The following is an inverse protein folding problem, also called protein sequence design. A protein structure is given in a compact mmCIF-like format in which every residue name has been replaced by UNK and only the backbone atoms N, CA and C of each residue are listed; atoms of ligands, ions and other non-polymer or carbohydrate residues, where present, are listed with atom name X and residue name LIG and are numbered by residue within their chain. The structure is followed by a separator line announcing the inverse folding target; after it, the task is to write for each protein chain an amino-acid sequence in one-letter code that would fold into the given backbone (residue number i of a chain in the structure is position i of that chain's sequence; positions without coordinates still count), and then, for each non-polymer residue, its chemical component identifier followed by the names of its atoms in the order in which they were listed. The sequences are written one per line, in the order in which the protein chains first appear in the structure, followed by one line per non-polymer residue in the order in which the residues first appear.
data_IF_967405176100
#
_entry.id   IF_967405176100
#
_cell.length_a   1.000
_cell.length_b   1.000
_cell.length_c   1.000
_cell.angle_alpha   90.00
_cell.angle_beta   90.00
_cell.angle_gamma   90.00
#
_symmetry.space_group_name_H-M   'P 1'
#
loop_
_entity.id
_entity.type
_entity.pdbx_description
1 polymer ?
#
# COMPACT_ATOMS: atom_id res chain seq x y z
N UNK A 1 14.76 -12.06 -4.38
CA UNK A 1 15.96 -11.35 -3.30
C UNK A 1 16.41 -12.81 -2.91
N UNK A 2 17.59 -12.79 -2.20
CA UNK A 2 18.04 -13.93 -1.53
C UNK A 2 18.06 -13.45 0.34
N UNK A 3 17.63 -12.09 0.37
CA UNK A 3 17.00 -11.97 1.74
C UNK A 3 15.47 -11.90 2.44
N UNK A 4 15.84 -13.07 3.11
CA UNK A 4 14.55 -13.69 3.68
C UNK A 4 13.56 -12.79 4.56
N UNK A 5 14.22 -11.57 4.72
CA UNK A 5 13.16 -10.12 4.94
C UNK A 5 12.41 -10.09 4.12
N UNK A 6 12.67 -9.90 3.15
CA UNK A 6 11.55 -9.18 1.41
C UNK A 6 10.93 -10.39 1.97
N UNK A 7 10.47 -11.80 1.84
CA UNK A 7 9.59 -12.75 1.66
C UNK A 7 8.77 -12.01 2.66
N UNK A 8 9.26 -12.00 4.22
CA UNK A 8 8.06 -11.63 4.94
C UNK A 8 7.43 -10.22 4.81
N UNK A 9 8.27 -9.34 4.89
CA UNK A 9 7.80 -7.73 3.83
C UNK A 9 6.66 -7.93 3.33
N UNK A 10 6.69 -8.62 1.72
CA UNK A 10 5.83 -8.93 1.04
C UNK A 10 4.59 -9.46 1.34
N UNK A 11 4.89 -10.84 2.11
CA UNK A 11 3.58 -10.97 3.24
C UNK A 11 2.49 -9.88 4.03
N UNK A 12 3.59 -9.34 4.80
CA UNK A 12 2.89 -8.62 5.51
C UNK A 12 2.38 -7.30 4.85
N UNK A 13 2.89 -6.90 3.53
CA UNK A 13 1.83 -6.01 2.63
C UNK A 13 1.04 -6.40 2.07
N UNK A 14 0.92 -8.02 1.41
CA UNK A 14 -0.34 -8.12 0.71
C UNK A 14 -1.46 -8.54 2.16
N UNK A 15 -1.40 -9.21 3.19
CA UNK A 15 -1.93 -9.04 4.35
C UNK A 15 -2.45 -7.71 4.80
N UNK A 16 -1.57 -6.35 5.43
CA UNK A 16 -1.95 -5.24 5.19
C UNK A 16 -2.72 -4.61 4.32
N UNK A 17 -2.85 -4.45 3.22
CA UNK A 17 -3.91 -4.13 2.33
C UNK A 17 -4.75 -4.68 2.12
N UNK A 18 -5.19 -5.98 2.44
CA UNK A 18 -6.37 -7.04 2.31
C UNK A 18 -7.08 -6.59 3.55
N UNK A 19 -5.98 -6.45 4.49
CA UNK A 19 -6.67 -5.80 5.78
C UNK A 19 -7.64 -4.81 5.73
N UNK A 20 -7.32 -3.71 5.40
CA UNK A 20 -7.58 -2.44 5.48
C UNK A 20 -8.55 -1.86 4.15
N UNK A 21 -8.86 -2.95 3.14
CA UNK A 21 -9.42 -2.60 2.15
C UNK A 21 -10.79 -3.44 2.23
N UNK A 22 -11.81 -2.87 1.69
CA UNK A 22 -13.04 -3.33 1.50
C UNK A 22 -13.47 -3.09 -0.17
N UNK A 23 -14.68 -3.97 -0.32
CA UNK A 23 -15.27 -4.09 -1.95
C UNK A 23 -15.42 -2.66 -2.65
N UNK A 24 -16.05 -1.56 -2.06
CA UNK A 24 -15.75 -0.15 -2.51
C UNK A 24 -14.96 0.41 -2.31
N UNK A 25 -13.94 -0.10 -1.52
CA UNK A 25 -12.25 1.22 -0.99
C UNK A 25 -11.03 0.10 -0.64
N UNK A 26 -10.47 0.99 -1.42
CA UNK A 26 -8.82 0.15 -1.67
C UNK A 26 -8.21 1.11 -0.82
N UNK A 27 -7.66 0.61 0.05
CA UNK A 27 -6.08 1.31 1.06
C UNK A 27 -4.99 0.18 0.62
N UNK A 28 -3.83 1.41 -0.33
CA UNK A 28 -2.29 0.49 -0.10
C UNK A 28 -1.70 0.98 0.62
N UNK A 29 -0.67 -0.28 1.08
CA UNK A 29 0.14 0.09 2.62
C UNK A 29 1.08 1.18 2.25
N UNK A 30 0.93 1.83 1.43
CA UNK A 30 2.06 3.28 1.09
C UNK A 30 1.18 4.78 2.04
N UNK A 31 -0.51 4.54 1.53
CA UNK A 31 -1.43 5.35 2.09
C UNK A 31 -1.34 5.42 3.84
N UNK A 32 -0.78 4.16 4.24
CA UNK A 32 -0.90 4.10 6.10
C UNK A 32 0.59 4.66 6.77
N UNK A 33 1.71 5.30 5.60
CA UNK A 33 2.66 5.44 5.99
C UNK A 33 2.64 7.16 7.46
N UNK A 34 1.68 8.05 6.81
CA UNK A 34 1.52 9.10 7.35
C UNK A 34 0.68 8.94 8.49
N UNK A 35 -0.41 8.10 8.64
CA UNK A 35 -1.06 7.74 9.46
C UNK A 35 -0.41 6.99 10.77
N UNK A 36 0.53 6.34 11.08
CA UNK A 36 1.50 5.64 11.88
C UNK A 36 2.88 6.72 12.52
N UNK A 37 3.23 7.63 11.80
CA UNK A 37 4.03 8.38 11.67
C UNK A 37 3.96 9.40 13.62
N UNK A 38 4.89 9.58 14.16
CA UNK A 38 4.22 10.54 15.51
C UNK A 38 3.20 11.48 15.71
N UNK A 39 2.31 11.47 16.29
CA UNK A 39 1.15 12.25 15.78
C UNK A 39 0.03 11.74 14.92
N UNK A 40 0.00 10.84 14.48
CA UNK A 40 -0.62 10.50 13.18
C UNK A 40 -1.87 9.34 14.32
N UNK A 41 -2.97 8.94 13.37
CA UNK A 41 -3.91 8.73 14.34
C UNK A 41 -3.56 6.90 14.29
N UNK A 42 -2.98 6.44 13.79
CA UNK A 42 -2.51 5.00 13.99
C UNK A 42 -1.19 4.68 14.62
N UNK A 43 -0.77 5.91 14.82
CA UNK A 43 0.46 5.67 15.93
C UNK A 43 0.81 4.37 16.64
N UNK A 44 2.11 3.59 16.53
CA UNK A 44 1.88 2.37 17.44
C UNK A 44 1.24 1.02 16.58
N UNK A 45 0.55 1.02 15.68
CA UNK A 45 -0.33 -0.16 14.66
C UNK A 45 0.81 -1.05 14.63
N UNK A 46 1.71 -0.76 14.13
CA UNK A 46 2.99 -1.88 13.72
C UNK A 46 3.41 -2.67 15.09
N UNK A 47 3.68 -2.15 16.07
CA UNK A 47 3.95 -2.33 17.53
C UNK A 47 3.33 -3.20 17.75
N UNK A 48 1.57 -2.75 17.68
CA UNK A 48 0.60 -3.48 18.21
C UNK A 48 0.47 -4.90 17.83
N UNK A 49 1.01 -4.81 16.39
CA UNK A 49 0.75 -6.27 15.44
C UNK A 49 2.34 -6.55 15.04
N UNK A 50 2.33 -7.31 15.80
CA UNK A 50 3.74 -8.13 15.58
C UNK A 50 3.95 -9.23 14.91
N UNK A 51 4.42 -9.69 14.02
CA UNK A 51 4.85 -10.80 12.92
C UNK A 51 5.28 -12.19 14.23
N UNK A 52 4.46 -12.99 13.52
CA UNK A 52 4.53 -14.68 13.99
C UNK A 52 5.89 -14.55 13.32
N UNK A 53 7.10 -14.60 14.07
CA UNK A 53 8.42 -15.44 13.28
C UNK A 53 8.40 -16.77 13.53
N UNK A 54 7.96 -17.68 14.27
CA UNK A 54 7.71 -19.20 13.46
C UNK A 54 7.37 -19.45 12.52
N UNK A 55 5.90 -18.73 12.07
CA UNK A 55 5.59 -18.97 10.96
C UNK A 55 6.56 -18.31 10.25
N UNK A 56 6.59 -16.91 9.68
CA UNK A 56 7.04 -16.41 8.75
C UNK A 56 8.55 -16.79 8.30
N UNK A 57 9.30 -17.32 9.08
CA UNK A 57 11.26 -18.24 9.14
C UNK A 57 10.58 -19.46 8.77
N UNK A 58 9.34 -19.67 8.41
CA UNK A 58 9.14 -21.53 8.73
C UNK A 58 9.30 -22.20 7.27
N UNK A 59 10.08 -23.27 7.12
CA UNK A 59 10.25 -24.44 6.55
C UNK A 59 11.68 -23.85 5.44
N UNK A 60 12.20 -24.82 4.42
CA UNK A 60 12.97 -24.73 3.57
C UNK A 60 13.35 -23.57 2.45
N UNK A 61 14.12 -22.90 2.37
CA UNK A 61 13.75 -21.51 1.40
C UNK A 61 13.88 -22.63 -0.21
N UNK A 62 14.20 -23.53 -0.44
CA UNK A 62 13.84 -24.40 -1.46
C UNK A 62 12.45 -24.93 -2.04
N UNK A 63 11.58 -24.30 -1.19
CA UNK A 63 10.02 -24.73 -1.42
C UNK A 63 9.58 -23.16 -1.95
N UNK A 64 10.33 -21.94 -1.22
CA UNK A 64 9.50 -20.97 -1.33
C UNK A 64 9.02 -20.40 -2.98
N UNK A 65 8.00 -20.10 -3.17
CA UNK A 65 7.18 -19.49 -4.38
C UNK A 65 6.63 -20.86 -5.31
N UNK A 66 6.71 -22.38 -4.87
CA UNK A 66 6.08 -23.56 -5.04
C UNK A 66 4.79 -23.87 -4.72
N UNK A 67 4.23 -24.69 -5.21
CA UNK A 67 2.97 -24.96 -4.51
C UNK A 67 3.30 -25.82 -2.98
N UNK A 68 4.46 -26.16 -2.19
CA UNK A 68 4.61 -26.43 -1.29
C UNK A 68 5.10 -25.33 -0.07
N UNK A 69 4.87 -24.18 -0.65
CA UNK A 69 5.44 -22.69 0.10
C UNK A 69 4.82 -23.30 1.61
N UNK A 70 5.60 -23.10 2.39
CA UNK A 70 5.45 -23.16 3.86
C UNK A 70 4.35 -21.67 4.47
N UNK A 71 4.37 -20.93 3.75
CA UNK A 71 3.34 -19.75 4.44
C UNK A 71 1.92 -20.16 3.49
N UNK A 72 1.60 -21.47 2.53
CA UNK A 72 0.67 -21.61 1.96
C UNK A 72 -0.69 -22.05 3.35
N UNK A 73 -1.45 -21.16 3.26
CA UNK A 73 -2.65 -21.55 4.57
C UNK A 73 -2.22 -21.36 5.72
N UNK A 74 -1.47 -19.95 5.82
CA UNK A 74 -0.92 -19.57 6.86
C UNK A 74 -1.01 -18.16 7.27
N UNK A 75 -0.74 -17.70 8.62
CA UNK A 75 -0.83 -16.02 8.90
C UNK A 75 -0.21 -15.86 9.35
N UNK A 76 0.97 -14.84 8.80
CA UNK A 76 2.16 -14.66 9.61
C UNK A 76 2.08 -13.53 10.77
N UNK A 77 0.92 -12.90 10.23
CA UNK A 77 0.73 -11.16 11.60
C UNK A 77 1.63 -10.30 11.09
N UNK A 78 1.76 -9.46 11.48
CA UNK A 78 2.52 -7.87 11.13
C UNK A 78 1.26 -6.84 9.85
N UNK A 79 1.83 -5.77 10.23
CA UNK A 79 1.51 -4.65 9.43
C UNK A 79 2.89 -4.23 8.82
N UNK A 80 2.77 -3.82 7.64
CA UNK A 80 3.65 -3.09 6.80
C UNK A 80 3.23 -1.83 6.27
N UNK A 81 3.65 -0.39 6.42
CA UNK A 81 3.00 -0.02 5.96
C UNK A 81 3.87 1.32 5.30
N UNK A 82 4.61 0.73 4.13
CA UNK A 82 5.44 1.58 3.33
C UNK A 82 4.90 0.61 1.44
N UNK A 83 4.85 1.20 1.00
CA UNK A 83 4.87 1.08 -0.57
C UNK A 83 5.07 -0.58 -1.15
N UNK A 84 4.14 -0.90 -2.40
CA UNK A 84 4.22 -2.28 -2.61
C UNK A 84 2.87 -3.53 -2.00
N UNK A 85 2.22 -3.14 -1.10
CA UNK A 85 1.24 -3.43 -1.25
C UNK A 85 -0.15 -3.19 -1.12
N UNK A 86 -0.85 -3.90 -2.23
CA UNK A 86 -2.05 -3.19 -2.64
C UNK A 86 -3.41 -5.16 -2.86
N UNK A 87 -4.88 -4.24 -2.30
CA UNK A 87 -6.06 -5.06 -2.70
C UNK A 87 -5.44 -6.00 -3.85
N UNK A 88 -6.52 -6.74 -3.79
CA UNK A 88 -6.90 -7.21 -5.29
C UNK A 88 -8.45 -7.82 -5.67
N UNK A 89 -9.02 -7.20 -6.26
CA UNK A 89 -10.58 -7.31 -6.63
C UNK A 89 -11.03 -7.98 -8.04
N UNK A 90 -11.99 -9.03 -7.81
CA UNK A 90 -12.70 -9.71 -9.34
C UNK A 90 -13.73 -9.59 -8.91
N UNK A 91 -15.18 -9.26 -10.14
CA UNK A 91 -16.19 -8.57 -10.06
C UNK A 91 -16.52 -7.44 -9.25
N UNK A 92 -15.39 -6.55 -8.90
CA UNK A 92 -16.41 -5.55 -7.58
C UNK A 92 -16.05 -6.21 -6.30
N UNK A 93 -15.43 -7.18 -6.16
CA UNK A 93 -15.29 -7.97 -4.89
C UNK A 93 -13.87 -7.74 -4.69
N UNK A 94 -13.35 -7.41 -3.10
CA UNK A 94 -11.98 -7.61 -2.66
C UNK A 94 -12.13 -9.62 -2.66
N UNK A 95 -10.79 -9.52 -3.29
CA UNK A 95 -10.58 -11.55 -2.93
C UNK A 95 -9.31 -11.77 -2.50
N UNK A 96 -8.68 -10.74 -2.30
CA UNK A 96 -7.23 -10.96 -1.52
C UNK A 96 -5.90 -9.12 -1.46
N UNK A 97 -4.94 -10.27 -1.38
CA UNK A 97 -4.01 -8.90 -1.77
C UNK A 97 -2.42 -9.33 -2.35
N UNK A 98 -2.15 -8.21 -2.92
CA UNK A 98 -0.99 -8.41 -3.71
C UNK A 98 0.48 -7.71 -2.54
N UNK A 99 1.72 -8.53 -2.09
CA UNK A 99 3.03 -7.71 -1.78
C UNK A 99 4.28 -8.13 -2.54
N UNK A 100 4.38 -7.06 -2.45
CA UNK A 100 5.86 -6.90 -3.28
C UNK A 100 7.24 -6.09 -2.34
N UNK A 101 8.31 -6.42 -2.53
CA UNK A 101 9.58 -6.14 -1.76
C UNK A 101 10.60 -6.39 -1.92
N UNK A 102 11.36 -5.60 -2.30
CA UNK A 102 12.94 -6.20 -2.59
C UNK A 102 13.41 -4.85 -3.30
N UNK A 103 12.80 -3.75 -3.13
CA UNK A 103 13.74 -2.60 -3.66
C UNK A 103 13.49 -1.25 -2.19
N UNK A 104 13.16 -0.48 -2.94
CA UNK A 104 12.35 0.91 -2.32
C UNK A 104 10.86 0.93 -2.23
N UNK A 105 10.39 1.50 -1.20
CA UNK A 105 9.06 0.93 -1.38
C UNK A 105 8.37 1.76 -2.28
N UNK A 106 8.62 2.72 -3.13
CA UNK A 106 8.16 3.57 -4.38
C UNK A 106 8.22 2.48 -5.75
N UNK A 107 9.52 1.85 -5.97
CA UNK A 107 9.59 0.75 -7.08
C UNK A 107 8.96 -0.83 -6.55
N UNK A 108 9.09 -0.93 -5.29
CA UNK A 108 8.24 -2.04 -4.68
C UNK A 108 6.41 -1.63 -5.11
N UNK A 109 5.68 -0.59 -4.99
CA UNK A 109 4.71 -0.68 -5.24
C UNK A 109 4.23 -0.19 -6.96
N UNK A 110 5.34 0.34 -7.36
CA UNK A 110 5.42 0.26 -8.90
C UNK A 110 5.38 -0.93 -9.71
N UNK A 111 6.18 -1.57 -9.09
CA UNK A 111 5.70 -3.79 -9.39
C UNK A 111 4.17 -3.94 -9.09
N UNK A 112 4.15 -3.37 -8.15
CA UNK A 112 2.32 -4.36 -7.50
C UNK A 112 1.36 -3.54 -8.32
N UNK A 113 1.69 -2.81 -8.33
CA UNK A 113 0.46 -2.03 -9.60
C UNK A 113 0.38 -2.34 -10.67
N UNK A 114 1.63 -2.28 -11.18
CA UNK A 114 1.97 -3.07 -12.88
C UNK A 114 1.41 -4.51 -12.84
N UNK A 115 1.40 -5.49 -11.81
CA UNK A 115 0.93 -7.21 -11.44
C UNK A 115 -0.50 -6.89 -11.71
N UNK A 116 -1.43 -6.01 -10.84
CA UNK A 116 -2.43 -5.46 -10.09
C UNK A 116 -2.98 -5.57 -11.63
N UNK A 117 -2.32 -4.55 -12.29
CA UNK A 117 -3.27 -4.25 -13.76
C UNK A 117 -3.09 -5.41 -14.89
N UNK A 118 -1.60 -5.79 -14.65
CA UNK A 118 -1.47 -6.90 -15.78
C UNK A 118 -2.73 -8.69 -15.61
N UNK A 119 -2.79 -8.65 -14.15
CA UNK A 119 -3.81 -9.41 -13.95
C UNK A 119 -5.61 -8.94 -13.93
N UNK A 120 -5.45 -8.05 -14.52
CA UNK A 120 -7.25 -7.28 -14.53
C UNK A 120 -7.93 -7.40 -13.21
N UNK A 121 -7.23 -7.32 -11.86
CA UNK A 121 -7.56 -7.23 -10.55
C UNK A 121 -7.46 -6.03 -9.63
N UNK A 122 -7.87 -4.59 -10.46
CA UNK A 122 -7.69 -3.40 -10.37
C UNK A 122 -9.61 -3.26 -9.28
N UNK A 123 -9.52 -2.70 -8.30
CA UNK A 123 -10.56 -1.93 -7.96
C UNK A 123 -11.50 -1.39 -9.42
N UNK A 124 -12.68 -1.45 -9.33
CA UNK A 124 -13.51 -0.87 -10.20
C UNK A 124 -13.14 0.59 -9.97
N UNK A 125 -13.80 1.20 -10.65
CA UNK A 125 -13.53 2.64 -10.96
C UNK A 125 -14.11 3.66 -9.77
N UNK A 126 -14.11 4.74 -9.34
CA UNK A 126 -13.77 4.78 -7.84
C UNK A 126 -15.69 5.46 -7.46
N UNK A 127 -16.26 4.25 -7.05
CA UNK A 127 -17.34 4.19 -6.40
C UNK A 127 -17.16 4.93 -5.47
N UNK A 128 -17.65 6.24 -5.51
CA UNK A 128 -18.44 7.03 -4.34
C UNK A 128 -18.43 6.47 -2.78
N UNK A 129 -17.25 6.58 -2.35
CA UNK A 129 -16.96 6.76 -0.83
C UNK A 129 -15.85 6.94 -0.52
N UNK A 130 -14.98 7.49 -1.01
CA UNK A 130 -13.60 8.71 -0.67
C UNK A 130 -13.28 9.67 -1.37
N UNK A 131 -14.45 10.81 -1.16
CA UNK A 131 -14.17 12.26 -1.33
C UNK A 131 -12.98 12.46 -0.73
N UNK A 132 -11.71 12.18 -1.36
CA UNK A 132 -10.40 13.12 -0.08
C UNK A 132 -10.90 14.49 -0.37
N UNK A 133 -11.42 14.36 0.72
CA UNK A 133 -11.38 15.69 1.03
C UNK A 133 -10.60 16.85 1.66
N UNK A 134 -9.92 17.86 1.28
CA UNK A 134 -9.14 18.75 1.68
C UNK A 134 -9.77 19.11 3.17
N UNK A 135 -8.97 18.88 4.17
CA UNK A 135 -9.22 19.46 5.60
C UNK A 135 -8.27 20.48 5.30
N UNK A 136 -8.71 21.80 5.86
CA UNK A 136 -7.66 22.67 6.36
C UNK A 136 -7.22 22.57 7.67
N UNK A 137 -6.25 23.34 8.41
CA UNK A 137 -5.93 22.75 9.64
C UNK A 137 -6.92 23.44 11.15
N UNK A 138 -8.06 23.91 10.74
CA UNK A 138 -9.04 24.16 11.21
C UNK A 138 -10.36 22.88 11.25
N UNK A 139 -10.21 22.08 10.47
CA UNK A 139 -11.12 20.80 10.14
C UNK A 139 -11.96 21.20 9.34
N UNK A 140 -11.93 22.15 8.61
CA UNK A 140 -12.79 22.41 7.40
C UNK A 140 -12.90 21.62 6.53
N UNK A 141 -13.88 20.98 5.93
CA UNK A 141 -13.86 20.27 4.36
C UNK A 141 -13.28 21.73 3.34
N UNK A 142 -12.38 21.11 2.58
CA UNK A 142 -12.41 22.09 1.50
C UNK A 142 -12.66 21.20 -0.03
N UNK A 143 -12.66 22.28 -0.93
CA UNK A 143 -13.18 21.46 -2.59
C UNK A 143 -12.28 19.77 -2.41
N UNK A 144 -13.20 19.11 -3.30
CA UNK A 144 -13.09 17.51 -3.54
C UNK A 144 -12.07 17.63 -4.27
N UNK A 145 -10.94 17.09 -4.31
CA UNK A 145 -9.73 17.12 -5.63
C UNK A 145 -10.24 16.35 -6.74
N UNK A 146 -10.57 17.34 -7.55
CA UNK A 146 -10.89 16.58 -9.23
C UNK A 146 -10.11 16.17 -9.10
N UNK A 147 -10.42 14.74 -9.79
CA UNK A 147 -9.06 13.36 -10.18
C UNK A 147 -8.73 12.71 -9.66
N UNK A 148 -8.94 12.99 -8.34
CA UNK A 148 -8.40 11.65 -7.33
C UNK A 148 -9.06 9.90 -7.92
N UNK A 149 -8.10 9.68 -8.15
CA UNK A 149 -7.91 8.50 -8.24
C UNK A 149 -8.40 7.53 -7.39
N UNK A 150 -8.23 5.97 -7.34
CA UNK A 150 -9.12 5.04 -6.79
C UNK A 150 -8.59 4.64 -5.16
N UNK A 151 -7.96 5.58 -4.77
CA UNK A 151 -7.80 5.53 -2.95
C UNK A 151 -6.11 4.87 -2.56
N UNK A 152 -5.84 4.07 -3.35
CA UNK A 152 -4.53 3.53 -3.41
C UNK A 152 -3.31 3.45 -3.83
N UNK A 153 -3.05 4.41 -4.53
CA UNK A 153 -1.91 4.88 -5.22
C UNK A 153 -1.03 5.66 -4.50
N UNK A 154 0.12 5.69 -4.56
CA UNK A 154 1.28 6.56 -3.78
C UNK A 154 1.49 8.10 -4.14
N UNK A 155 1.07 8.22 -2.89
CA UNK A 155 0.76 10.14 -3.01
C UNK A 155 2.51 10.46 -2.45
N UNK A 156 3.65 10.88 -3.09
CA UNK A 156 4.47 11.59 -2.78
C UNK A 156 4.50 13.09 -2.16
N UNK A 157 5.29 13.23 -0.89
CA UNK A 157 4.67 14.34 -0.29
C UNK A 157 5.41 14.52 0.78
N UNK A 158 5.86 15.33 1.44
CA UNK A 158 5.96 15.77 2.92
C UNK A 158 4.92 15.70 4.06
N UNK A 159 5.22 14.15 4.53
CA UNK A 159 3.96 14.17 5.67
C UNK A 159 3.81 15.10 6.83
N UNK A 160 4.69 15.62 7.16
CA UNK A 160 4.72 16.47 7.90
C UNK A 160 4.90 17.86 7.47
N UNK A 161 4.41 18.55 6.63
CA UNK A 161 3.87 19.56 6.24
C UNK A 161 2.58 19.83 6.32
N UNK A 162 2.31 19.99 7.25
CA UNK A 162 0.81 20.89 8.18
C UNK A 162 0.03 21.99 7.36
N UNK A 163 0.86 22.28 7.03
CA UNK A 163 0.47 23.79 5.96
C UNK A 163 -0.09 22.87 4.88
N UNK A 164 -0.19 21.96 4.11
CA UNK A 164 -0.35 21.75 3.01
C UNK A 164 -1.67 21.02 3.20
N UNK A 165 -2.25 21.10 2.42
CA UNK A 165 -3.88 19.92 2.28
C UNK A 165 -3.83 18.45 2.95
N UNK A 166 -4.52 17.83 2.73
CA UNK A 166 -4.88 16.41 2.81
C UNK A 166 -4.21 15.35 2.63
N UNK A 167 -3.59 16.15 1.16
CA UNK A 167 -2.63 14.87 0.35
C UNK A 167 -1.43 14.59 1.58
N UNK A 168 -0.77 15.38 2.07
CA UNK A 168 -0.16 14.89 3.24
C UNK A 168 0.21 13.93 4.06
N UNK A 169 -1.49 13.66 4.54
CA UNK A 169 -1.78 13.12 5.53
C UNK A 169 -1.75 11.10 5.15
N UNK A 170 -2.09 11.44 3.71
CA UNK A 170 -1.81 9.80 2.94
C UNK A 170 -0.22 9.79 2.32
N UNK A 171 0.49 10.97 2.13
CA UNK A 171 2.05 10.53 1.72
C UNK A 171 3.08 10.14 2.42
N UNK A 172 3.78 9.64 1.34
CA UNK A 172 5.27 9.05 2.07
C UNK A 172 6.10 9.73 1.34
N UNK A 173 7.42 9.98 1.81
CA UNK A 173 8.64 11.00 1.37
C UNK A 173 9.15 10.07 -0.33
N UNK A 174 9.40 11.02 -0.84
CA UNK A 174 9.89 10.44 -1.97
C UNK A 174 11.14 9.44 -1.90
N UNK A 175 11.48 8.69 -2.46
CA UNK A 175 12.29 7.51 -2.59
C UNK A 175 13.48 8.03 -3.86
N UNK A 176 15.10 7.81 -2.97
CA UNK A 176 16.33 8.04 -4.00
C UNK A 176 16.05 8.08 -5.54
N UNK A 177 15.56 6.57 -5.72
CA UNK A 177 15.41 5.84 -6.85
C UNK A 177 14.17 5.61 -7.71
N UNK A 178 13.04 6.62 -7.38
CA UNK A 178 11.87 7.07 -7.58
C UNK A 178 12.21 7.33 -9.09
N UNK A 179 10.97 6.58 -10.28
CA UNK A 179 10.93 6.81 -11.14
C UNK A 179 9.98 8.01 -11.37
N UNK A 180 10.41 9.13 -12.18
CA UNK A 180 9.22 10.26 -12.48
C UNK A 180 8.23 9.88 -12.96
N UNK A 181 8.06 9.14 -13.66
CA UNK A 181 6.95 8.42 -14.40
C UNK A 181 5.36 7.78 -13.67
N UNK A 182 6.17 7.31 -11.89
CA UNK A 182 5.15 6.92 -11.37
C UNK A 182 4.08 7.66 -10.97
N UNK A 183 4.19 9.11 -10.86
CA UNK A 183 3.51 10.01 -10.07
C UNK A 183 2.96 11.00 -10.96
N UNK A 184 2.01 11.49 -11.82
CA UNK A 184 1.51 12.46 -12.07
C UNK A 184 1.60 13.63 -11.28
N UNK A 185 1.35 15.25 -11.78
CA UNK A 185 1.10 16.03 -10.79
C UNK A 185 -0.19 16.18 -9.72
N UNK A 186 -0.91 14.94 -10.39
CA UNK A 186 -2.11 14.74 -9.30
C UNK A 186 -1.97 13.53 -8.55
N UNK A 187 -0.85 13.24 -8.17
CA UNK A 187 -0.68 11.84 -7.43
C UNK A 187 -1.48 10.14 -7.96
N UNK A 188 -1.43 10.57 -9.45
CA UNK A 188 -1.86 9.22 -10.23
C UNK A 188 -0.80 8.60 -10.57
N UNK A 189 -0.74 7.20 -10.63
CA UNK A 189 0.46 6.10 -10.85
C UNK A 189 -0.14 5.57 -12.40
N UNK A 190 0.99 6.42 -12.72
CA UNK A 190 1.31 6.14 -14.75
C UNK A 190 1.24 4.63 -14.68
N UNK A 191 0.70 3.54 -15.52
CA UNK A 191 0.70 2.37 -15.98
C UNK A 191 2.23 2.12 -16.76
N UNK A 192 2.09 3.47 -17.70
CA UNK A 192 2.87 2.95 -18.49
C UNK A 192 4.81 3.01 -18.19
N UNK A 193 5.04 1.90 -18.50
CA UNK A 193 6.53 1.46 -18.57
C UNK A 193 7.50 2.66 -18.63
N UNK A 194 8.64 2.58 -18.37
CA UNK A 194 9.89 3.55 -18.76
C UNK A 194 10.28 3.10 -19.92
#
# INVERSE_FOLDING_TARGET
SEWLGSRVISAQKANTANAFSLDAYAISTANLYSAVQPGGSLYGLQASNPVNPAVAYAGSPNKFGTKNDPLKGKMIGGINVFGGGLALYAGGKKIGGLGVSGDTSCRDHAFAWRIRAALKMQPAAPTTGITLTNMNAAGAVQTPLTGAAVGDEMIIGNPNDVSANYWNAWAQPGCPNSIPAITTANGTLTTTPP
#
